data_IF_207476248358
#
_entry.id   IF_207476248358
#
_cell.length_a   1.000
_cell.length_b   1.000
_cell.length_c   1.000
_cell.angle_alpha   90.00
_cell.angle_beta   90.00
_cell.angle_gamma   90.00
#
_symmetry.space_group_name_H-M   'P 1'
#
loop_
_entity.id
_entity.type
_entity.pdbx_description
1 polymer ?
2 polymer ?
#
loop_
_entity_poly.entity_id
_entity_poly.type
_entity_poly.pdbx_seq_one_letter_code
_entity_poly.pdbx_strand_id
2 'polydeoxyribonucleotide/polyribonucleotide hybrid' 'GUCCCCACGCGUGUGGG(DG)A' ?
#
# COMPACT_ATOMS: atom_id res chain seq x y z
N UNK A 55 1.95 -1.20 -20.65
CA UNK A 55 1.40 -0.26 -19.65
C UNK A 55 0.38 -0.96 -18.75
N UNK A 56 0.83 -2.05 -18.11
CA UNK A 56 0.03 -2.77 -17.12
C UNK A 56 0.77 -2.81 -15.78
N UNK A 57 0.37 -3.73 -14.90
CA UNK A 57 0.99 -3.90 -13.59
C UNK A 57 1.18 -5.36 -13.26
N UNK A 58 1.84 -5.63 -12.14
CA UNK A 58 2.07 -7.00 -11.68
C UNK A 58 1.77 -7.14 -10.20
N UNK A 59 0.97 -8.15 -9.84
CA UNK A 59 0.67 -8.42 -8.44
C UNK A 59 1.28 -9.74 -7.98
N UNK A 60 2.00 -9.68 -6.85
CA UNK A 60 2.62 -10.87 -6.26
C UNK A 60 2.14 -11.09 -4.84
N UNK A 61 1.85 -12.34 -4.53
CA UNK A 61 1.47 -12.75 -3.18
C UNK A 61 2.65 -13.51 -2.55
N UNK A 62 3.25 -12.91 -1.53
CA UNK A 62 4.35 -13.53 -0.81
C UNK A 62 3.91 -13.96 0.59
N UNK A 63 3.85 -15.28 0.81
CA UNK A 63 3.60 -15.81 2.14
C UNK A 63 4.93 -16.08 2.82
N UNK A 64 5.30 -15.20 3.74
CA UNK A 64 6.62 -15.25 4.37
C UNK A 64 6.72 -16.39 5.38
N UNK A 65 7.82 -17.13 5.30
CA UNK A 65 8.10 -18.22 6.20
C UNK A 65 8.65 -17.72 7.54
N UNK A 66 7.86 -17.89 8.63
CA UNK A 66 8.24 -17.34 9.93
C UNK A 66 9.41 -18.07 10.56
N UNK A 67 9.76 -19.23 10.01
CA UNK A 67 10.96 -19.96 10.42
C UNK A 67 12.24 -19.31 9.86
N UNK A 68 12.09 -18.44 8.87
CA UNK A 68 13.20 -17.74 8.23
C UNK A 68 13.62 -16.51 9.03
N UNK A 69 14.89 -16.48 9.46
CA UNK A 69 15.44 -15.35 10.19
C UNK A 69 15.52 -14.10 9.31
N UNK A 70 15.74 -14.30 8.02
CA UNK A 70 15.72 -13.22 7.04
C UNK A 70 14.32 -12.59 6.94
N UNK A 71 13.30 -13.44 6.98
CA UNK A 71 11.91 -12.99 6.96
C UNK A 71 11.52 -12.27 8.26
N UNK A 72 11.86 -12.87 9.40
CA UNK A 72 11.56 -12.31 10.72
C UNK A 72 12.19 -10.92 10.93
N UNK A 73 13.33 -10.70 10.29
CA UNK A 73 14.00 -9.40 10.29
C UNK A 73 13.21 -8.38 9.47
N UNK A 74 12.74 -8.80 8.29
CA UNK A 74 11.99 -7.94 7.39
C UNK A 74 10.60 -7.63 7.92
N UNK A 75 10.07 -8.51 8.75
CA UNK A 75 8.76 -8.30 9.38
C UNK A 75 8.85 -7.28 10.49
N UNK A 76 9.98 -7.28 11.20
CA UNK A 76 10.25 -6.29 12.24
C UNK A 76 10.56 -4.94 11.62
N UNK A 77 11.28 -4.95 10.50
CA UNK A 77 11.79 -3.72 9.91
C UNK A 77 11.23 -3.48 8.51
N UNK A 78 10.15 -2.67 8.41
CA UNK A 78 9.52 -2.32 7.15
C UNK A 78 10.53 -1.84 6.10
N UNK A 79 11.54 -1.09 6.54
CA UNK A 79 12.57 -0.62 5.63
C UNK A 79 13.42 -1.77 5.07
N UNK A 80 13.81 -2.70 5.94
CA UNK A 80 14.59 -3.88 5.51
C UNK A 80 13.79 -4.80 4.59
N UNK A 81 12.46 -4.73 4.72
CA UNK A 81 11.56 -5.42 3.81
C UNK A 81 11.53 -4.75 2.44
N UNK A 82 11.53 -3.41 2.43
CA UNK A 82 11.57 -2.68 1.17
C UNK A 82 12.87 -2.93 0.42
N UNK A 83 13.99 -2.92 1.14
CA UNK A 83 15.30 -3.20 0.56
C UNK A 83 15.34 -4.59 -0.08
N UNK A 84 14.77 -5.57 0.60
CA UNK A 84 14.66 -6.93 0.06
C UNK A 84 13.80 -6.96 -1.19
N UNK A 85 12.60 -6.41 -1.09
CA UNK A 85 11.63 -6.46 -2.18
C UNK A 85 12.12 -5.79 -3.46
N UNK A 86 12.85 -4.68 -3.31
CA UNK A 86 13.33 -3.91 -4.46
C UNK A 86 14.44 -4.63 -5.23
N UNK A 87 14.97 -5.71 -4.64
CA UNK A 87 15.95 -6.58 -5.30
C UNK A 87 15.36 -7.28 -6.53
N UNK A 88 14.06 -7.59 -6.46
CA UNK A 88 13.39 -8.33 -7.52
C UNK A 88 13.07 -7.47 -8.74
N UNK A 89 13.00 -6.16 -8.53
CA UNK A 89 12.81 -5.19 -9.61
C UNK A 89 13.98 -4.21 -9.66
N UNK A 90 15.16 -4.73 -9.32
CA UNK A 90 16.37 -3.92 -9.14
C UNK A 90 16.76 -3.09 -10.37
N UNK A 91 16.66 -3.70 -11.55
CA UNK A 91 17.11 -3.03 -12.78
C UNK A 91 16.22 -1.84 -13.18
N UNK A 92 14.90 -2.05 -13.14
CA UNK A 92 13.95 -1.00 -13.51
C UNK A 92 13.95 0.16 -12.52
N UNK A 93 14.34 -0.12 -11.28
CA UNK A 93 14.52 0.94 -10.28
C UNK A 93 15.74 1.78 -10.60
N UNK A 94 16.85 1.12 -10.88
CA UNK A 94 18.09 1.78 -11.32
C UNK A 94 17.82 2.69 -12.52
N UNK A 95 16.99 2.21 -13.45
CA UNK A 95 16.63 2.96 -14.66
C UNK A 95 15.48 3.93 -14.39
N UNK A 96 15.04 4.01 -13.14
CA UNK A 96 13.98 4.94 -12.72
C UNK A 96 12.70 4.83 -13.53
N UNK A 97 12.26 3.60 -13.77
CA UNK A 97 10.99 3.36 -14.45
C UNK A 97 10.12 2.36 -13.66
N UNK A 98 10.35 2.32 -12.35
CA UNK A 98 9.59 1.45 -11.46
C UNK A 98 9.01 2.22 -10.26
N UNK A 99 7.79 1.84 -9.87
CA UNK A 99 7.18 2.32 -8.64
C UNK A 99 6.73 1.12 -7.82
N UNK A 100 7.53 0.76 -6.81
CA UNK A 100 7.24 -0.40 -5.98
C UNK A 100 6.30 -0.04 -4.85
N UNK A 101 5.22 -0.81 -4.75
CA UNK A 101 4.26 -0.64 -3.66
C UNK A 101 3.96 -2.01 -3.06
N UNK A 102 3.82 -2.05 -1.73
CA UNK A 102 3.48 -3.29 -1.04
C UNK A 102 2.70 -3.06 0.24
N UNK A 103 2.09 -4.12 0.76
CA UNK A 103 1.38 -4.07 2.02
C UNK A 103 1.56 -5.37 2.79
N UNK A 104 1.67 -5.26 4.11
CA UNK A 104 1.55 -6.41 4.97
C UNK A 104 0.07 -6.59 5.33
N UNK A 105 -0.56 -7.62 4.75
CA UNK A 105 -1.97 -7.90 4.99
C UNK A 105 -2.25 -8.21 6.46
N UNK A 106 -3.34 -7.63 7.02
CA UNK A 106 -3.64 -7.69 8.45
C UNK A 106 -3.60 -9.11 9.01
N UNK A 107 -2.85 -9.28 10.10
CA UNK A 107 -2.72 -10.57 10.77
C UNK A 107 -4.09 -11.18 11.02
N UNK A 108 -4.29 -12.39 10.48
CA UNK A 108 -5.57 -13.07 10.58
C UNK A 108 -5.52 -14.25 11.55
N UNK A 109 -4.56 -15.14 11.33
CA UNK A 109 -4.55 -16.45 12.00
C UNK A 109 -4.02 -16.45 13.43
N UNK A 110 -3.30 -17.51 13.83
CA UNK A 110 -2.94 -18.68 12.97
C UNK A 110 -1.83 -18.38 11.96
N UNK A 111 -1.75 -17.13 11.48
CA UNK A 111 -0.78 -16.71 10.45
C UNK A 111 -1.12 -17.40 9.13
N UNK A 112 -0.11 -17.59 8.23
CA UNK A 112 1.22 -16.98 8.20
C UNK A 112 1.20 -15.62 7.51
N UNK A 113 2.17 -14.74 7.84
CA UNK A 113 2.28 -13.38 7.27
C UNK A 113 2.21 -13.34 5.75
N UNK A 114 1.29 -12.52 5.23
CA UNK A 114 1.12 -12.34 3.79
C UNK A 114 1.52 -10.93 3.35
N UNK A 115 2.37 -10.84 2.33
CA UNK A 115 2.78 -9.55 1.76
C UNK A 115 2.31 -9.44 0.31
N UNK A 116 1.48 -8.45 0.02
CA UNK A 116 1.07 -8.17 -1.34
C UNK A 116 1.96 -7.10 -1.97
N UNK A 117 2.55 -7.42 -3.12
CA UNK A 117 3.54 -6.56 -3.76
C UNK A 117 3.08 -6.16 -5.17
N UNK A 118 2.97 -4.85 -5.41
CA UNK A 118 2.62 -4.34 -6.74
C UNK A 118 3.81 -3.67 -7.42
N UNK A 119 4.02 -4.02 -8.69
CA UNK A 119 5.09 -3.45 -9.49
C UNK A 119 4.64 -3.12 -10.90
N UNK A 120 5.26 -2.12 -11.49
CA UNK A 120 5.02 -1.75 -12.88
C UNK A 120 5.67 -2.76 -13.84
N UNK A 121 6.84 -3.26 -13.46
CA UNK A 121 7.55 -4.26 -14.28
C UNK A 121 7.50 -5.64 -13.65
N UNK A 122 7.70 -6.66 -14.47
CA UNK A 122 7.67 -8.05 -14.03
C UNK A 122 8.82 -8.31 -13.05
N UNK A 123 8.49 -8.73 -11.81
CA UNK A 123 9.52 -8.95 -10.79
C UNK A 123 10.20 -10.32 -10.92
N UNK A 124 11.48 -10.38 -10.54
CA UNK A 124 12.25 -11.63 -10.54
C UNK A 124 12.45 -12.13 -9.11
N UNK A 125 11.51 -12.93 -8.61
CA UNK A 125 11.51 -13.30 -7.19
C UNK A 125 12.53 -14.37 -6.82
N UNK A 126 13.30 -14.81 -7.82
CA UNK A 126 14.44 -15.71 -7.57
C UNK A 126 15.52 -14.99 -6.77
N UNK A 127 15.28 -13.71 -6.47
CA UNK A 127 16.24 -12.86 -5.78
C UNK A 127 16.15 -12.99 -4.26
N UNK A 128 15.09 -13.65 -3.78
CA UNK A 128 14.88 -13.82 -2.35
C UNK A 128 15.83 -14.87 -1.77
N UNK A 129 16.06 -14.79 -0.45
CA UNK A 129 16.86 -15.80 0.24
C UNK A 129 16.14 -17.13 0.25
N UNK A 130 16.91 -18.22 0.26
CA UNK A 130 16.33 -19.57 0.32
C UNK A 130 15.48 -19.69 1.58
N UNK A 131 14.24 -20.13 1.42
CA UNK A 131 13.33 -20.32 2.54
C UNK A 131 12.79 -19.04 3.15
N UNK A 132 12.96 -17.93 2.43
CA UNK A 132 12.44 -16.63 2.86
C UNK A 132 10.91 -16.59 2.81
N UNK A 133 10.35 -16.89 1.64
CA UNK A 133 8.90 -16.83 1.41
C UNK A 133 8.45 -17.84 0.36
N UNK A 134 7.16 -18.19 0.41
CA UNK A 134 6.54 -19.02 -0.62
C UNK A 134 5.95 -18.10 -1.69
N UNK A 135 6.58 -18.08 -2.85
CA UNK A 135 6.21 -17.13 -3.92
C UNK A 135 5.07 -17.66 -4.78
N UNK A 136 4.09 -16.81 -5.01
CA UNK A 136 3.02 -17.11 -5.96
C UNK A 136 3.24 -16.35 -7.26
N UNK A 137 3.20 -17.08 -8.40
CA UNK A 137 3.42 -16.50 -9.73
C UNK A 137 2.79 -15.11 -9.88
N UNK A 138 3.61 -14.10 -10.21
CA UNK A 138 3.14 -12.75 -10.48
C UNK A 138 2.21 -12.71 -11.69
N UNK A 139 0.93 -12.41 -11.45
CA UNK A 139 -0.05 -12.39 -12.54
C UNK A 139 -0.30 -10.97 -13.08
N UNK A 140 -0.20 -10.80 -14.43
CA UNK A 140 -0.41 -9.52 -15.11
C UNK A 140 -1.76 -8.86 -14.78
N UNK A 141 -1.69 -7.79 -14.01
CA UNK A 141 -2.88 -7.09 -13.52
C UNK A 141 -3.21 -5.92 -14.45
N UNK A 142 -4.40 -5.96 -15.03
CA UNK A 142 -4.95 -4.83 -15.77
C UNK A 142 -6.23 -4.37 -15.06
N UNK A 143 -6.21 -3.14 -14.50
CA UNK A 143 -7.40 -2.68 -13.78
C UNK A 143 -8.40 -2.06 -14.75
N UNK A 144 -9.13 -2.90 -15.47
CA UNK A 144 -10.08 -2.44 -16.45
C UNK A 144 -11.16 -1.60 -15.79
N UNK A 145 -11.02 -0.28 -15.89
CA UNK A 145 -11.92 0.65 -15.20
C UNK A 145 -12.82 1.42 -16.15
N UNK A 146 -14.12 1.21 -15.99
CA UNK A 146 -15.12 2.02 -16.68
C UNK A 146 -15.64 3.06 -15.70
N UNK A 147 -16.16 4.20 -16.21
CA UNK A 147 -16.68 5.24 -15.33
C UNK A 147 -17.87 4.77 -14.48
N UNK A 148 -17.99 5.32 -13.27
CA UNK A 148 -19.13 5.02 -12.40
C UNK A 148 -19.04 3.67 -11.71
N UNK A 149 -18.06 2.85 -12.13
CA UNK A 149 -17.82 1.56 -11.50
C UNK A 149 -17.53 1.72 -10.02
N UNK A 150 -18.17 0.89 -9.19
CA UNK A 150 -17.90 0.89 -7.75
C UNK A 150 -17.07 -0.32 -7.31
N UNK A 151 -16.24 -0.11 -6.29
CA UNK A 151 -15.28 -1.13 -5.87
C UNK A 151 -15.05 -1.16 -4.36
N UNK A 152 -14.83 -2.37 -3.81
CA UNK A 152 -14.26 -2.52 -2.48
C UNK A 152 -12.80 -2.12 -2.57
N UNK A 153 -12.28 -1.49 -1.51
CA UNK A 153 -10.89 -1.11 -1.49
C UNK A 153 -10.19 -1.37 -0.15
N UNK A 154 -8.88 -1.51 -0.18
CA UNK A 154 -8.05 -1.53 1.01
C UNK A 154 -6.80 -0.70 0.81
N UNK A 155 -6.44 0.06 1.84
CA UNK A 155 -5.29 0.95 1.77
C UNK A 155 -4.73 1.21 3.17
N UNK A 156 -3.51 0.75 3.42
CA UNK A 156 -2.75 1.17 4.59
C UNK A 156 -1.93 2.39 4.19
N UNK A 157 -2.28 3.55 4.74
CA UNK A 157 -1.67 4.82 4.33
C UNK A 157 -1.11 5.60 5.49
N UNK A 158 -0.53 6.77 5.20
CA UNK A 158 -0.08 7.69 6.23
C UNK A 158 -0.76 9.07 6.12
N UNK A 159 -1.94 9.21 6.76
CA UNK A 159 -2.69 10.47 6.74
C UNK A 159 -2.04 11.51 7.63
N UNK A 160 -1.28 12.42 7.02
CA UNK A 160 -0.55 13.44 7.77
C UNK A 160 -0.72 14.83 7.15
N UNK A 161 0.09 15.77 7.63
CA UNK A 161 0.09 17.14 7.12
C UNK A 161 1.40 17.85 7.47
N UNK A 162 1.90 18.64 6.53
CA UNK A 162 3.11 19.42 6.75
C UNK A 162 2.76 20.67 7.56
N UNK A 163 3.16 20.67 8.83
CA UNK A 163 3.08 21.86 9.66
C UNK A 163 4.09 22.90 9.15
N UNK A 164 3.62 24.13 8.98
CA UNK A 164 4.48 25.22 8.55
C UNK A 164 5.10 25.94 9.75
N UNK A 165 4.49 25.73 10.93
CA UNK A 165 4.99 26.29 12.18
C UNK A 165 6.28 25.60 12.65
N UNK A 166 6.45 24.35 12.23
CA UNK A 166 7.65 23.58 12.58
C UNK A 166 8.44 23.11 11.35
N UNK A 167 7.76 22.99 10.21
CA UNK A 167 8.36 22.45 8.99
C UNK A 167 8.35 20.94 8.94
N UNK A 168 7.67 20.33 9.92
CA UNK A 168 7.63 18.87 10.05
C UNK A 168 6.31 18.30 9.52
N UNK A 169 6.28 17.00 9.27
CA UNK A 169 5.06 16.32 8.85
C UNK A 169 4.50 15.44 9.97
N UNK A 170 3.60 16.02 10.76
CA UNK A 170 2.93 15.29 11.84
C UNK A 170 1.66 14.60 11.34
N UNK A 171 1.29 13.50 12.00
CA UNK A 171 0.10 12.74 11.62
C UNK A 171 -1.16 13.34 12.21
N UNK A 172 -2.26 13.25 11.46
CA UNK A 172 -3.57 13.73 11.91
C UNK A 172 -4.08 12.91 13.11
N UNK A 173 -4.79 13.56 14.03
CA UNK A 173 -5.18 12.92 15.29
C UNK A 173 -6.55 12.19 15.28
N UNK A 174 -7.61 12.92 14.90
CA UNK A 174 -8.97 12.37 14.97
C UNK A 174 -9.34 11.56 13.72
N UNK A 175 -10.14 10.49 13.91
CA UNK A 175 -10.66 9.70 12.79
C UNK A 175 -11.42 10.57 11.78
N UNK A 176 -12.10 11.59 12.27
CA UNK A 176 -12.86 12.51 11.42
C UNK A 176 -11.97 13.22 10.40
N UNK A 177 -10.76 13.59 10.82
CA UNK A 177 -9.80 14.26 9.92
C UNK A 177 -8.89 13.28 9.19
N UNK A 178 -8.81 12.04 9.68
CA UNK A 178 -8.12 10.97 8.97
C UNK A 178 -8.91 10.59 7.72
N UNK A 179 -10.22 10.42 7.89
CA UNK A 179 -11.12 10.08 6.80
C UNK A 179 -11.22 11.23 5.79
N UNK A 180 -11.19 12.45 6.30
CA UNK A 180 -11.21 13.65 5.45
C UNK A 180 -10.01 13.68 4.50
N UNK A 181 -8.87 13.16 4.97
CA UNK A 181 -7.66 13.05 4.16
C UNK A 181 -7.86 12.05 3.03
N UNK A 182 -8.36 10.87 3.37
CA UNK A 182 -8.66 9.84 2.39
C UNK A 182 -9.67 10.34 1.37
N UNK A 183 -10.76 10.93 1.87
CA UNK A 183 -11.83 11.48 1.05
C UNK A 183 -11.32 12.51 0.04
N UNK A 184 -10.35 13.32 0.47
CA UNK A 184 -9.69 14.28 -0.40
C UNK A 184 -8.81 13.58 -1.42
N UNK A 185 -7.96 12.68 -0.92
CA UNK A 185 -6.91 12.03 -1.73
C UNK A 185 -7.46 11.14 -2.84
N UNK A 186 -8.56 10.45 -2.57
CA UNK A 186 -9.23 9.64 -3.57
C UNK A 186 -9.91 10.54 -4.59
N UNK A 187 -10.54 11.60 -4.11
CA UNK A 187 -11.21 12.58 -4.98
C UNK A 187 -10.24 13.32 -5.90
N UNK A 188 -9.01 13.53 -5.43
CA UNK A 188 -7.94 14.06 -6.27
C UNK A 188 -7.58 13.06 -7.36
N UNK A 189 -7.57 11.78 -6.99
CA UNK A 189 -7.08 10.72 -7.87
C UNK A 189 -8.12 10.04 -8.74
N UNK A 190 -9.22 10.72 -9.02
CA UNK A 190 -10.24 10.22 -9.94
C UNK A 190 -11.25 9.27 -9.32
N UNK A 191 -11.12 9.06 -8.01
CA UNK A 191 -12.06 8.23 -7.27
C UNK A 191 -13.05 9.08 -6.48
N UNK A 192 -14.01 8.42 -5.84
CA UNK A 192 -14.95 9.09 -4.95
C UNK A 192 -15.46 8.08 -3.93
N UNK A 193 -15.32 8.41 -2.64
CA UNK A 193 -15.86 7.58 -1.56
C UNK A 193 -17.38 7.52 -1.62
N UNK A 194 -17.94 6.32 -1.54
CA UNK A 194 -19.37 6.16 -1.41
C UNK A 194 -19.81 6.54 -0.01
N UNK A 195 -21.09 6.84 0.17
CA UNK A 195 -21.59 7.28 1.48
C UNK A 195 -23.08 7.02 1.69
N UNK A 196 -23.43 6.67 2.91
CA UNK A 196 -24.83 6.57 3.33
C UNK A 196 -25.15 7.72 4.26
N UNK A 197 -26.43 7.85 4.62
CA UNK A 197 -26.90 8.97 5.44
C UNK A 197 -26.39 8.93 6.88
N UNK A 198 -25.39 8.08 7.13
CA UNK A 198 -24.69 8.07 8.42
C UNK A 198 -23.31 8.69 8.31
N UNK A 199 -22.60 8.39 7.22
CA UNK A 199 -21.28 8.97 6.96
C UNK A 199 -20.67 8.39 5.69
N UNK A 200 -19.35 8.51 5.53
CA UNK A 200 -18.67 7.90 4.39
C UNK A 200 -18.58 6.39 4.56
N UNK A 201 -18.42 5.67 3.46
CA UNK A 201 -18.49 4.20 3.47
C UNK A 201 -17.15 3.57 3.79
N UNK A 202 -16.43 4.14 4.73
CA UNK A 202 -15.10 3.65 5.10
C UNK A 202 -15.05 3.25 6.58
N UNK A 203 -14.06 2.43 6.93
CA UNK A 203 -13.84 2.02 8.30
C UNK A 203 -12.34 1.86 8.56
N UNK A 204 -11.85 2.51 9.62
CA UNK A 204 -10.47 2.35 10.05
C UNK A 204 -10.32 1.08 10.87
N UNK A 205 -9.41 0.21 10.46
CA UNK A 205 -9.20 -1.07 11.13
C UNK A 205 -7.93 -1.09 11.98
N UNK A 206 -6.85 -0.51 11.47
CA UNK A 206 -5.61 -0.38 12.24
C UNK A 206 -5.11 1.06 12.24
N UNK A 207 -4.31 1.40 13.25
CA UNK A 207 -3.86 2.77 13.46
C UNK A 207 -2.60 2.78 14.34
N UNK A 208 -1.50 2.25 13.80
CA UNK A 208 -0.28 2.05 14.59
C UNK A 208 0.82 3.05 14.24
N UNK A 209 1.57 3.46 15.26
CA UNK A 209 2.69 4.38 15.10
C UNK A 209 4.00 3.62 14.91
N UNK A 210 4.47 3.57 13.66
CA UNK A 210 5.68 2.82 13.32
C UNK A 210 6.94 3.58 13.70
N UNK A 211 7.80 2.90 14.45
CA UNK A 211 9.10 3.47 14.82
C UNK A 211 10.24 2.64 14.22
N UNK A 212 10.40 2.77 12.90
CA UNK A 212 11.37 1.99 12.15
C UNK A 212 12.80 2.49 12.40
N UNK A 213 13.69 1.56 12.74
CA UNK A 213 15.07 1.91 13.12
C UNK A 213 16.01 2.23 11.96
N UNK A 214 15.80 1.58 10.82
CA UNK A 214 16.66 1.72 9.62
C UNK A 214 17.96 0.91 9.75
N UNK A 224 16.04 6.95 13.22
CA UNK A 224 14.74 6.39 13.59
C UNK A 224 13.60 7.04 12.81
N UNK A 225 13.01 6.27 11.91
CA UNK A 225 11.84 6.71 11.13
C UNK A 225 10.57 6.57 11.96
N UNK A 226 9.73 7.59 11.93
CA UNK A 226 8.48 7.61 12.69
C UNK A 226 7.30 7.98 11.79
N UNK A 227 6.36 7.05 11.67
CA UNK A 227 5.24 7.20 10.74
C UNK A 227 3.96 6.61 11.34
N UNK A 228 2.84 7.31 11.14
CA UNK A 228 1.54 6.84 11.61
C UNK A 228 0.82 6.03 10.53
N UNK A 229 0.76 4.71 10.73
CA UNK A 229 0.18 3.80 9.74
C UNK A 229 -1.28 3.53 10.02
N UNK A 230 -2.14 3.85 9.05
CA UNK A 230 -3.58 3.75 9.22
C UNK A 230 -4.21 2.85 8.15
N UNK A 231 -4.90 1.80 8.58
CA UNK A 231 -5.55 0.89 7.64
C UNK A 231 -7.01 1.27 7.40
N UNK A 232 -7.30 1.67 6.16
CA UNK A 232 -8.67 1.95 5.72
C UNK A 232 -9.20 0.76 4.95
N UNK A 233 -10.53 0.60 4.98
CA UNK A 233 -11.20 -0.41 4.18
C UNK A 233 -12.64 0.04 3.98
N UNK A 234 -13.06 0.12 2.71
CA UNK A 234 -14.40 0.61 2.40
C UNK A 234 -14.78 0.47 0.95
N UNK A 235 -15.59 1.41 0.47
CA UNK A 235 -16.11 1.38 -0.90
C UNK A 235 -15.93 2.73 -1.58
N UNK A 236 -15.60 2.68 -2.87
CA UNK A 236 -15.41 3.89 -3.68
C UNK A 236 -15.95 3.73 -5.10
N UNK A 237 -16.24 4.85 -5.73
CA UNK A 237 -16.71 4.88 -7.10
C UNK A 237 -15.61 5.45 -8.00
N UNK A 238 -15.62 5.06 -9.27
CA UNK A 238 -14.67 5.57 -10.25
C UNK A 238 -15.29 6.74 -11.05
N UNK A 239 -14.74 7.94 -10.86
CA UNK A 239 -15.20 9.11 -11.60
C UNK A 239 -14.46 9.24 -12.93
N UNK A 240 -13.16 9.50 -12.86
CA UNK A 240 -12.31 9.58 -14.06
C UNK A 240 -11.40 8.37 -14.13
N UNK A 241 -11.67 7.44 -15.07
CA UNK A 241 -10.97 6.15 -15.13
C UNK A 241 -9.48 6.29 -15.43
N UNK A 242 -9.11 7.38 -16.09
CA UNK A 242 -7.72 7.65 -16.44
C UNK A 242 -6.96 8.15 -15.20
N UNK A 243 -7.53 9.12 -14.51
CA UNK A 243 -6.97 9.60 -13.25
C UNK A 243 -6.89 8.48 -12.24
N UNK A 244 -7.87 7.56 -12.30
CA UNK A 244 -7.99 6.45 -11.37
C UNK A 244 -6.86 5.44 -11.57
N UNK A 245 -6.70 5.00 -12.81
CA UNK A 245 -5.61 4.10 -13.20
C UNK A 245 -4.25 4.62 -12.76
N UNK A 246 -3.98 5.90 -13.03
CA UNK A 246 -2.72 6.54 -12.64
C UNK A 246 -2.52 6.54 -11.13
N UNK A 247 -3.61 6.69 -10.38
CA UNK A 247 -3.55 6.68 -8.91
C UNK A 247 -3.12 5.32 -8.39
N UNK A 248 -3.65 4.26 -9.00
CA UNK A 248 -3.30 2.90 -8.63
C UNK A 248 -1.81 2.63 -8.91
N UNK A 249 -1.33 3.16 -10.03
CA UNK A 249 0.08 3.02 -10.43
C UNK A 249 1.03 3.79 -9.50
N UNK A 250 0.64 5.01 -9.13
CA UNK A 250 1.44 5.85 -8.23
C UNK A 250 1.39 5.37 -6.79
N UNK A 251 0.21 4.98 -6.33
CA UNK A 251 -0.04 4.76 -4.92
C UNK A 251 -0.51 6.06 -4.29
N UNK A 252 -0.85 6.00 -3.00
CA UNK A 252 -1.48 7.13 -2.31
C UNK A 252 -0.72 7.55 -1.04
N UNK A 253 -0.15 8.75 -1.07
CA UNK A 253 0.43 9.34 0.14
C UNK A 253 1.81 8.81 0.51
N UNK A 254 2.40 9.35 1.61
CA UNK A 254 3.79 9.07 2.01
C UNK A 254 4.00 7.67 2.58
N UNK A 255 5.26 7.35 2.88
CA UNK A 255 5.62 6.07 3.51
C UNK A 255 5.55 4.88 2.57
N UNK A 256 5.78 5.12 1.28
CA UNK A 256 5.72 4.05 0.27
C UNK A 256 6.84 3.03 0.44
N UNK A 257 7.98 3.51 0.93
CA UNK A 257 9.11 2.64 1.23
C UNK A 257 8.97 1.96 2.59
N UNK A 258 7.78 2.09 3.19
CA UNK A 258 7.52 1.49 4.50
C UNK A 258 6.34 0.54 4.46
N UNK A 259 5.69 0.44 3.32
CA UNK A 259 4.58 -0.49 3.13
C UNK A 259 3.23 0.19 3.11
N UNK A 260 3.26 1.50 2.91
CA UNK A 260 2.04 2.30 2.81
C UNK A 260 1.82 2.75 1.36
N UNK A 261 0.60 3.19 1.06
CA UNK A 261 0.32 3.77 -0.23
C UNK A 261 -0.43 2.87 -1.20
N UNK A 262 -0.16 1.57 -1.16
CA UNK A 262 -0.81 0.65 -2.09
C UNK A 262 -2.33 0.64 -1.92
N UNK A 263 -3.02 1.20 -2.91
CA UNK A 263 -4.47 1.16 -2.96
C UNK A 263 -4.92 -0.10 -3.71
N UNK A 264 -5.42 -1.07 -2.98
CA UNK A 264 -5.96 -2.29 -3.58
C UNK A 264 -7.46 -2.14 -3.80
N UNK A 265 -7.91 -2.44 -5.02
CA UNK A 265 -9.34 -2.40 -5.33
C UNK A 265 -9.84 -3.73 -5.90
N UNK A 266 -11.05 -4.09 -5.55
CA UNK A 266 -11.68 -5.32 -6.05
C UNK A 266 -13.19 -5.12 -6.15
N UNK A 267 -13.83 -5.77 -7.14
CA UNK A 267 -15.27 -5.56 -7.37
C UNK A 267 -16.15 -6.29 -6.35
#
# INVERSE_FOLDING_TARGET
MHHHHHHSSGLVPRGSGMKETAAAKFERQHMDSPDLGTDDDDKAMADIGSENLYFQMWLTKLVLNPASRAARRDLANPYEMHRTLSKAVSRALEEGRERLLWRLEPARGLEPPVVLVQTLTEPDWSVLDEGYAQVFPPKPFHPALKPGQRLRFRLRANPAKRLAATGKRVALKTPAEKVAWLERRLEEGGFRLLEGERGPWVQILQDTFLEVRRKKDGEEAGKLLQVQAVLFEGRLEVVDPERALATLRRGVGPGKALGLGLLSVAP
#
